data_IF_868363348702
#
_entry.id   IF_868363348702
#
_cell.length_a   1.000
_cell.length_b   1.000
_cell.length_c   1.000
_cell.angle_alpha   90.00
_cell.angle_beta   90.00
_cell.angle_gamma   90.00
#
_symmetry.space_group_name_H-M   'P 1'
#
loop_
_entity.id
_entity.type
_entity.pdbx_description
1 polymer ?
#
# COMPACT_ATOMS: atom_id res chain seq x y z
N UNK A 1 -4.69 25.19 -0.52
CA UNK A 1 -4.76 24.52 0.73
C UNK A 1 -3.47 24.04 1.21
N UNK A 2 -3.15 24.61 2.70
CA UNK A 2 -2.29 24.98 3.47
C UNK A 2 -1.47 23.85 3.75
N UNK A 3 -1.89 22.63 3.48
CA UNK A 3 -1.30 21.07 3.39
C UNK A 3 -0.67 20.92 1.71
N UNK A 4 -1.15 21.22 0.96
CA UNK A 4 -0.67 21.06 -0.55
C UNK A 4 0.70 22.10 -0.62
N UNK A 5 0.75 23.28 -0.21
CA UNK A 5 1.83 24.11 -0.19
C UNK A 5 2.63 23.14 0.65
N UNK A 6 2.54 22.83 2.07
CA UNK A 6 3.51 21.96 3.01
C UNK A 6 3.94 21.13 2.01
N UNK A 7 3.51 19.99 1.20
CA UNK A 7 3.68 19.28 0.23
C UNK A 7 4.95 19.80 -0.45
N UNK A 8 4.78 20.76 -1.28
CA UNK A 8 5.33 21.06 -2.33
C UNK A 8 6.91 21.69 -1.80
N UNK A 9 6.75 22.70 -0.67
CA UNK A 9 7.95 23.00 -0.22
C UNK A 9 9.14 21.96 0.59
N UNK A 10 8.67 20.63 0.79
CA UNK A 10 9.37 19.44 1.36
C UNK A 10 9.17 18.55 0.00
N UNK A 11 10.61 17.91 0.30
CA UNK A 11 10.84 16.57 -0.61
C UNK A 11 10.27 15.64 -0.32
N UNK A 12 9.20 15.64 -1.16
CA UNK A 12 8.40 14.22 -0.23
C UNK A 12 8.54 13.77 -2.02
N UNK A 13 8.96 12.43 -1.96
CA UNK A 13 9.45 11.56 -3.07
C UNK A 13 8.04 10.93 -4.12
N UNK A 14 7.08 10.65 -3.23
CA UNK A 14 5.94 9.51 -3.82
C UNK A 14 4.92 9.51 -2.74
N UNK A 15 3.67 9.49 -2.90
CA UNK A 15 2.70 9.15 -1.94
C UNK A 15 2.02 7.73 -2.18
N UNK A 16 2.14 6.55 -1.48
CA UNK A 16 1.31 5.62 -1.14
C UNK A 16 -0.40 6.01 -0.42
N UNK A 17 -1.00 5.76 -1.59
CA UNK A 17 -2.69 6.07 -1.21
C UNK A 17 -3.34 4.42 -1.34
N UNK A 18 -4.11 3.89 -0.30
CA UNK A 18 -4.75 2.65 -0.41
C UNK A 18 -5.92 2.95 -0.65
N UNK A 19 -6.58 2.08 -1.85
CA UNK A 19 -8.40 2.19 -2.07
C UNK A 19 -8.40 0.57 -2.26
N UNK A 20 -9.21 0.16 -1.37
CA UNK A 20 -9.67 -0.99 -1.52
C UNK A 20 -10.78 -1.53 -2.52
N UNK A 21 -11.29 -0.86 -3.32
CA UNK A 21 -12.36 -1.35 -4.07
C UNK A 21 -13.01 -0.19 -4.58
N UNK A 22 -13.77 -0.14 -5.60
CA UNK A 22 -14.93 0.60 -5.85
C UNK A 22 -15.68 0.90 -5.19
N UNK A 23 -16.15 2.16 -4.75
CA UNK A 23 -17.23 2.92 -3.79
C UNK A 23 -17.36 2.68 -2.96
N UNK A 24 -18.56 1.18 -3.10
CA UNK A 24 -19.37 0.76 -1.93
C UNK A 24 -18.25 -0.21 -1.17
N UNK A 25 -17.20 -0.90 -1.90
CA UNK A 25 -16.46 -1.49 -0.86
C UNK A 25 -15.50 -0.47 -0.47
N UNK A 26 -15.19 0.62 -0.71
CA UNK A 26 -14.71 0.94 -0.28
C UNK A 26 -14.89 1.94 1.31
N UNK A 27 -16.32 2.35 1.20
CA UNK A 27 -16.90 2.81 1.58
C UNK A 27 -17.82 1.70 3.22
N UNK A 28 -17.64 0.59 2.98
CA UNK A 28 -17.92 -0.22 3.74
C UNK A 28 -16.78 -0.74 4.37
N UNK A 29 -16.10 -0.94 3.75
CA UNK A 29 -14.64 -1.17 4.53
C UNK A 29 -13.70 0.05 5.83
N UNK A 30 -13.99 0.68 4.99
CA UNK A 30 -13.29 2.26 5.62
C UNK A 30 -13.90 3.72 5.59
N UNK A 31 -15.32 2.94 5.88
CA UNK A 31 -16.25 4.40 6.22
C UNK A 31 -15.37 5.69 6.73
N UNK A 32 -15.77 6.75 6.23
CA UNK A 32 -15.72 8.40 6.86
C UNK A 32 -15.80 8.18 7.84
N UNK A 33 -15.98 9.05 8.88
CA UNK A 33 -16.07 9.30 10.29
C UNK A 33 -17.38 10.73 10.67
N UNK A 34 -17.18 11.34 9.00
CA UNK A 34 -18.75 12.31 8.96
C UNK A 34 -19.82 11.95 7.94
N UNK A 35 -19.80 11.33 6.83
CA UNK A 35 -20.50 10.61 6.43
C UNK A 35 -20.35 9.72 5.49
N UNK A 36 -19.68 8.77 5.99
CA UNK A 36 -19.14 7.25 5.19
C UNK A 36 -18.65 7.61 4.16
N UNK A 37 -18.49 7.99 3.32
CA UNK A 37 -17.91 8.30 2.39
C UNK A 37 -16.26 8.72 2.62
N UNK A 38 -15.47 7.65 2.55
CA UNK A 38 -14.15 7.83 2.37
C UNK A 38 -13.51 7.67 0.63
N UNK A 39 -14.51 6.80 -0.19
CA UNK A 39 -14.20 7.16 -2.09
C UNK A 39 -13.74 8.18 -2.35
N UNK A 40 -15.02 9.16 -2.02
CA UNK A 40 -14.99 10.31 -2.54
C UNK A 40 -13.70 10.98 -1.89
N UNK A 41 -13.71 11.07 -0.71
CA UNK A 41 -12.51 11.73 -0.07
C UNK A 41 -10.81 11.41 -0.86
N UNK A 42 -10.87 10.21 -0.98
CA UNK A 42 -9.57 9.51 -1.30
C UNK A 42 -9.47 10.03 -2.86
N UNK A 43 -10.55 10.01 -3.39
CA UNK A 43 -10.18 10.04 -5.33
C UNK A 43 -10.15 11.57 -5.49
N UNK A 44 -10.46 12.55 -4.49
CA UNK A 44 -10.27 13.77 -4.64
C UNK A 44 -8.56 14.13 -4.12
N UNK A 45 -8.40 13.76 -2.89
CA UNK A 45 -6.36 14.16 -3.02
C UNK A 45 -6.29 13.08 -3.49
N UNK A 46 -6.02 12.00 -4.32
CA UNK A 46 -5.43 11.67 -5.65
C UNK A 46 -5.59 12.34 -7.00
N UNK A 47 -6.91 12.63 -7.42
CA UNK A 47 -6.73 13.94 -8.18
C UNK A 47 -5.69 15.19 -8.11
N UNK A 48 -5.79 15.94 -6.96
CA UNK A 48 -5.45 16.96 -5.97
C UNK A 48 -3.71 16.64 -6.54
N UNK A 49 -2.87 15.56 -6.44
CA UNK A 49 -1.68 15.13 -6.44
C UNK A 49 -1.10 15.06 -7.59
N UNK A 50 -2.08 14.34 -8.54
CA UNK A 50 -1.62 13.87 -9.49
C UNK A 50 -1.41 15.06 -10.49
N UNK A 51 -2.20 16.35 -9.76
CA UNK A 51 -2.81 17.34 -10.57
C UNK A 51 -1.25 18.27 -10.50
N UNK A 52 -0.54 18.02 -9.32
CA UNK A 52 0.28 18.67 -8.73
C UNK A 52 1.80 17.88 -9.19
N UNK A 53 1.65 17.01 -10.21
CA UNK A 53 2.76 16.36 -10.15
C UNK A 53 3.19 15.41 -9.59
N UNK A 54 2.89 14.91 -8.43
CA UNK A 54 3.66 14.14 -7.45
C UNK A 54 3.27 12.64 -7.95
N UNK A 55 4.09 11.59 -7.84
CA UNK A 55 3.91 10.62 -7.96
C UNK A 55 3.05 9.72 -6.60
N UNK A 56 1.87 9.18 -7.09
CA UNK A 56 0.53 8.38 -6.67
C UNK A 56 1.27 7.13 -6.58
N UNK A 57 1.41 6.17 -5.54
CA UNK A 57 1.45 4.82 -5.72
C UNK A 57 -0.10 4.13 -5.33
N UNK A 58 -1.37 3.87 -5.90
CA UNK A 58 -2.35 3.31 -5.33
C UNK A 58 -2.67 2.21 -4.83
N UNK A 59 -2.31 1.32 -4.01
CA UNK A 59 -2.26 0.28 -3.49
C UNK A 59 -3.85 -0.07 -3.28
N UNK A 60 -4.13 -1.51 -3.91
CA UNK A 60 -5.53 -2.06 -3.72
C UNK A 60 -5.35 -3.45 -2.77
N UNK A 61 -6.16 -3.18 -1.41
CA UNK A 61 -6.15 -4.25 -0.54
C UNK A 61 -6.82 -5.37 -1.52
N UNK A 62 -6.43 -6.37 -1.65
CA UNK A 62 -7.37 -7.51 -2.79
C UNK A 62 -7.78 -8.84 -1.86
N UNK A 63 -8.28 -9.15 -2.08
CA UNK A 63 -8.99 -10.51 -1.83
C UNK A 63 -9.93 -11.41 -2.49
N UNK A 64 -10.52 -12.16 -2.31
CA UNK A 64 -11.31 -13.06 -3.53
C UNK A 64 -12.63 -12.31 -3.61
N UNK A 65 -13.02 -11.29 -2.95
CA UNK A 65 -14.57 -10.26 -3.75
C UNK A 65 -13.86 -9.27 -4.25
N UNK A 66 -13.04 -8.69 -3.90
CA UNK A 66 -12.14 -7.37 -4.15
C UNK A 66 -11.60 -7.49 -6.00
N UNK A 67 -11.36 -8.89 -6.22
CA UNK A 67 -10.68 -9.48 -7.58
C UNK A 67 -11.83 -9.52 -8.30
N UNK A 68 -12.74 -9.76 -7.92
CA UNK A 68 -13.90 -9.99 -8.85
C UNK A 68 -14.73 -8.42 -9.56
N UNK A 69 -14.25 -7.52 -8.82
CA UNK A 69 -14.40 -6.17 -9.26
C UNK A 69 -13.08 -5.36 -9.69
N UNK A 70 -12.49 -5.76 -9.93
CA UNK A 70 -10.87 -5.24 -10.31
C UNK A 70 -10.83 -4.59 -11.25
N UNK A 71 -11.81 -5.03 -12.56
CA UNK A 71 -12.36 -4.26 -13.79
C UNK A 71 -13.02 -3.04 -13.82
N UNK A 72 -14.18 -3.17 -12.63
CA UNK A 72 -14.63 -2.04 -12.62
C UNK A 72 -13.91 -0.39 -12.16
N UNK A 73 -13.04 -1.34 -10.49
CA UNK A 73 -11.90 -0.21 -9.80
C UNK A 73 -11.17 0.51 -11.40
N UNK A 74 -9.90 -0.61 -12.26
CA UNK A 74 -9.51 -0.17 -13.24
C UNK A 74 -10.51 0.98 -14.32
N UNK A 75 -11.35 0.61 -14.84
CA UNK A 75 -12.69 1.58 -15.79
C UNK A 75 -12.66 2.48 -14.84
N UNK A 76 -13.01 2.79 -13.91
CA UNK A 76 -13.18 4.19 -12.91
C UNK A 76 -12.15 4.97 -13.00
N UNK A 77 -10.71 4.27 -12.89
CA UNK A 77 -9.11 5.05 -12.97
C UNK A 77 -8.97 5.65 -14.12
N UNK A 78 -9.63 4.70 -15.53
CA UNK A 78 -9.33 4.98 -16.77
C UNK A 78 -10.75 6.42 -17.36
N UNK A 79 -11.59 6.53 -16.49
CA UNK A 79 -12.71 7.32 -16.55
C UNK A 79 -12.27 8.76 -16.01
N UNK A 80 -11.60 8.52 -14.98
CA UNK A 80 -10.46 9.94 -14.40
C UNK A 80 -9.71 10.01 -15.09
N UNK A 81 -9.12 9.56 -15.51
CA UNK A 81 -8.22 10.02 -16.65
C UNK A 81 -6.80 9.96 -16.06
N UNK A 82 -6.76 8.88 -14.74
CA UNK A 82 -5.64 8.78 -14.24
C UNK A 82 -4.06 8.62 -15.00
N UNK A 83 -4.63 7.21 -15.96
CA UNK A 83 -3.54 6.75 -16.55
C UNK A 83 -2.73 8.08 -17.98
N UNK A 84 -2.81 9.16 -17.97
CA UNK A 84 -2.51 9.97 -18.99
C UNK A 84 -1.19 10.90 -17.89
N UNK A 85 -1.17 10.06 -16.37
CA UNK A 85 -0.30 10.75 -15.55
C UNK A 85 1.03 9.70 -15.70
N UNK A 86 2.14 9.63 -15.68
CA UNK A 86 2.86 8.95 -15.78
C UNK A 86 3.60 8.47 -14.40
N UNK A 87 2.89 9.28 -13.37
CA UNK A 87 3.51 9.29 -11.97
C UNK A 87 2.22 8.45 -11.21
N UNK A 88 1.42 7.85 -11.81
CA UNK A 88 0.36 7.07 -11.63
C UNK A 88 0.83 5.97 -11.40
N UNK A 89 0.33 4.92 -10.72
CA UNK A 89 1.41 3.45 -10.63
C UNK A 89 0.28 2.49 -9.41
N UNK A 90 -1.29 1.97 -9.77
CA UNK A 90 -1.79 1.53 -9.40
C UNK A 90 -1.70 0.17 -9.19
N UNK A 91 -1.40 -1.01 -7.97
CA UNK A 91 -0.86 -2.13 -7.83
C UNK A 91 -1.83 -2.39 -6.51
N UNK A 92 -2.12 -4.26 -6.99
CA UNK A 92 -2.80 -4.94 -6.42
C UNK A 92 -1.61 -5.65 -5.31
N UNK A 93 -2.33 -5.53 -4.28
CA UNK A 93 -1.48 -6.39 -2.73
C UNK A 93 -2.71 -7.45 -2.03
N UNK A 94 -2.43 -8.24 -1.61
CA UNK A 94 -2.70 -9.26 -0.39
C UNK A 94 -3.11 -8.52 0.12
N UNK A 95 -4.35 -8.80 1.20
CA UNK A 95 -5.59 -8.00 1.93
C UNK A 95 -4.57 -9.11 3.07
N UNK A 96 -3.71 -8.87 4.20
CA UNK A 96 -3.33 -9.78 4.89
C UNK A 96 -4.68 -10.01 6.09
N UNK A 97 -4.44 -11.08 6.51
CA UNK A 97 -5.09 -10.62 7.43
C UNK A 97 -4.14 -10.65 9.03
N UNK A 98 -4.88 -9.73 10.24
CA UNK A 98 -4.42 -9.57 11.28
C UNK A 98 -4.37 -10.71 11.66
N UNK A 99 -3.24 -11.00 12.81
CA UNK A 99 -2.53 -12.38 13.18
C UNK A 99 -3.59 -12.62 14.50
N UNK A 100 -4.64 -11.42 14.71
CA UNK A 100 -5.21 -11.82 15.86
C UNK A 100 -6.76 -12.16 15.80
N UNK A 101 -7.31 -11.02 14.37
CA UNK A 101 -8.59 -11.66 13.89
C UNK A 101 -8.85 -13.09 13.17
N UNK A 102 -9.40 -14.17 14.19
CA UNK A 102 -10.38 -15.41 13.66
C UNK A 102 -11.25 -14.36 12.85
N UNK A 103 -11.20 -13.93 11.47
CA UNK A 103 -12.03 -13.33 10.92
C UNK A 103 -12.84 -14.97 10.10
N UNK A 104 -13.91 -15.12 10.40
CA UNK A 104 -14.67 -15.67 9.33
C UNK A 104 -14.87 -15.80 8.09
N UNK A 105 -13.80 -15.30 7.53
CA UNK A 105 -13.93 -15.31 5.73
C UNK A 105 -13.15 -16.53 5.62
N UNK A 106 -14.48 -17.63 5.48
CA UNK A 106 -14.46 -19.14 4.55
C UNK A 106 -13.28 -19.27 3.80
N UNK A 107 -13.16 -18.42 2.88
CA UNK A 107 -12.20 -18.94 1.70
C UNK A 107 -10.68 -18.45 2.21
N UNK A 108 -9.47 -18.62 2.33
CA UNK A 108 -8.16 -18.43 2.11
C UNK A 108 -7.61 -18.22 0.77
N UNK A 109 -8.04 -17.33 0.42
CA UNK A 109 -7.25 -15.85 -1.26
C UNK A 109 -6.01 -15.93 -0.37
N UNK A 110 -5.19 -16.83 -1.43
CA UNK A 110 -3.93 -16.81 -1.72
C UNK A 110 -3.23 -16.23 -2.34
N UNK A 111 -1.38 -16.02 -2.01
CA UNK A 111 -0.50 -14.85 -2.65
C UNK A 111 -0.95 -15.34 -4.60
N UNK A 112 -0.95 -16.49 -4.65
CA UNK A 112 -0.84 -17.73 -5.72
C UNK A 112 -2.27 -17.33 -6.89
N UNK A 113 -3.46 -17.63 -5.92
CA UNK A 113 -4.44 -17.36 -6.79
C UNK A 113 -4.39 -15.50 -7.18
N UNK A 114 -3.97 -14.55 -6.21
CA UNK A 114 -4.08 -12.83 -6.58
C UNK A 114 -3.53 -13.03 -7.83
N UNK A 115 -2.11 -13.41 -7.91
CA UNK A 115 -1.19 -13.31 -8.85
C UNK A 115 -2.07 -14.38 -10.48
N UNK A 116 -2.65 -15.02 -9.85
CA UNK A 116 -3.02 -16.07 -11.36
C UNK A 116 -4.51 -15.11 -12.08
N UNK A 117 -5.45 -15.01 -11.15
CA UNK A 117 -6.26 -14.09 -11.71
C UNK A 117 -6.02 -12.64 -11.82
N UNK A 118 -4.94 -12.03 -11.26
CA UNK A 118 -4.84 -10.82 -11.95
C UNK A 118 -4.35 -11.03 -13.42
N UNK A 119 -2.94 -11.92 -13.26
CA UNK A 119 -2.49 -11.90 -14.76
C UNK A 119 -3.31 -12.20 -15.90
N UNK A 120 -4.58 -13.29 -15.93
CA UNK A 120 -5.58 -13.72 -16.59
C UNK A 120 -6.37 -12.17 -16.79
N UNK A 121 -6.96 -11.63 -15.66
CA UNK A 121 -7.90 -10.46 -16.26
C UNK A 121 -6.81 -9.28 -17.29
N UNK A 122 -5.90 -9.66 -16.75
CA UNK A 122 -4.73 -8.65 -17.89
C UNK A 122 -4.56 -9.46 -19.09
N UNK A 123 -4.40 -10.38 -18.95
CA UNK A 123 -4.52 -11.34 -20.45
C UNK A 123 -5.91 -11.18 -21.76
N UNK A 124 -6.70 -10.95 -20.73
CA UNK A 124 -8.15 -10.67 -21.31
C UNK A 124 -8.61 -9.51 -21.59
N UNK A 125 -7.59 -8.22 -21.48
CA UNK A 125 -7.98 -6.70 -21.51
C UNK A 125 -8.73 -6.29 -20.35
N UNK A 126 -9.07 -6.68 -19.58
CA UNK A 126 -9.97 -6.31 -18.89
C UNK A 126 -8.75 -5.57 -17.66
N UNK A 127 -7.79 -5.06 -17.78
CA UNK A 127 -6.93 -4.14 -16.63
C UNK A 127 -6.30 -3.71 -17.41
N UNK A 128 -5.72 -2.08 -17.53
CA UNK A 128 -4.73 -1.16 -17.42
C UNK A 128 -3.12 -2.20 -17.81
N UNK A 129 -2.51 -1.77 -18.90
CA UNK A 129 -1.13 -2.35 -19.05
C UNK A 129 -0.08 -1.65 -18.04
N UNK A 130 -0.53 -0.43 -17.24
CA UNK A 130 0.01 0.24 -16.02
C UNK A 130 -0.55 -0.41 -14.66
N UNK A 131 -1.27 -1.52 -14.81
CA UNK A 131 -2.00 -2.13 -13.57
C UNK A 131 -0.72 -3.19 -13.31
N UNK A 132 -0.27 -3.31 -11.88
CA UNK A 132 0.61 -4.39 -11.21
C UNK A 132 0.20 -5.00 -10.50
N UNK A 133 0.53 -6.44 -9.73
CA UNK A 133 0.70 -7.08 -8.89
C UNK A 133 1.67 -6.87 -7.85
N UNK A 134 1.65 -6.51 -6.40
CA UNK A 134 2.84 -6.82 -5.78
C UNK A 134 3.77 -8.00 -5.85
N UNK A 135 4.64 -7.73 -6.57
CA UNK A 135 5.84 -8.70 -6.35
C UNK A 135 6.48 -9.45 -5.16
N UNK A 136 5.95 -10.24 -4.27
CA UNK A 136 6.30 -10.70 -3.44
C UNK A 136 7.85 -11.58 -3.69
N UNK A 137 8.52 -12.10 -3.15
CA UNK A 137 9.67 -12.37 -3.09
C UNK A 137 10.00 -13.66 -3.90
N UNK A 138 9.17 -14.21 -3.90
CA UNK A 138 8.63 -15.87 -4.63
C UNK A 138 8.67 -15.74 -6.16
N UNK A 139 8.25 -14.69 -6.48
CA UNK A 139 7.73 -13.97 -7.86
C UNK A 139 9.25 -13.51 -8.66
N UNK A 140 10.26 -13.15 -8.12
CA UNK A 140 11.11 -12.81 -8.68
C UNK A 140 11.90 -13.98 -8.47
N UNK A 141 12.21 -14.36 -7.71
CA UNK A 141 13.25 -15.90 -7.60
C UNK A 141 12.76 -16.70 -9.04
N UNK A 142 11.29 -17.13 -9.17
CA UNK A 142 10.94 -18.04 -10.55
C UNK A 142 10.96 -16.80 -11.60
N UNK A 143 10.74 -15.71 -11.55
CA UNK A 143 11.10 -15.08 -13.14
C UNK A 143 12.49 -15.03 -13.06
N UNK A 144 13.33 -14.82 -12.10
CA UNK A 144 15.12 -15.26 -12.41
C UNK A 144 16.12 -16.18 -13.00
N UNK A 145 15.22 -17.25 -12.37
CA UNK A 145 15.25 -18.66 -13.00
C UNK A 145 14.92 -18.81 -14.22
N UNK A 146 13.38 -19.06 -14.30
CA UNK A 146 13.22 -18.58 -15.86
C UNK A 146 14.05 -18.24 -17.20
N UNK A 147 14.17 -17.07 -16.65
CA UNK A 147 14.73 -16.26 -17.77
C UNK A 147 16.70 -16.18 -17.75
N UNK A 148 16.93 -17.31 -16.85
CA UNK A 148 18.58 -17.40 -16.59
C UNK A 148 18.76 -16.44 -16.06
N UNK A 149 18.25 -15.11 -15.26
CA UNK A 149 18.86 -13.87 -15.02
C UNK A 149 19.27 -14.03 -13.29
N UNK A 150 20.74 -13.56 -12.92
CA UNK A 150 20.82 -13.89 -11.30
C UNK A 150 20.01 -13.42 -10.34
N UNK A 151 19.94 -13.88 -9.30
CA UNK A 151 19.22 -13.17 -8.52
C UNK A 151 19.29 -12.14 -7.80
N UNK A 152 18.67 -10.88 -7.64
CA UNK A 152 19.23 -9.94 -7.20
C UNK A 152 19.56 -10.03 -5.91
N UNK A 153 20.41 -9.29 -5.37
CA UNK A 153 21.42 -9.92 -4.06
C UNK A 153 20.32 -8.48 -2.90
N UNK A 154 19.71 -9.02 -1.75
CA UNK A 154 19.03 -8.71 -1.11
C UNK A 154 19.78 -7.98 0.55
N UNK A 155 20.41 -6.79 0.41
CA UNK A 155 21.17 -6.78 1.79
C UNK A 155 20.38 -6.72 3.24
N UNK A 156 18.95 -6.11 2.72
CA UNK A 156 17.33 -6.23 3.52
C UNK A 156 16.34 -7.32 3.25
N UNK A 157 15.50 -7.74 4.03
CA UNK A 157 14.36 -8.30 3.43
C UNK A 157 13.10 -7.42 3.82
N UNK A 158 13.75 -7.10 4.86
CA UNK A 158 12.28 -5.80 5.07
C UNK A 158 12.76 -4.22 5.37
N UNK A 159 11.36 -3.38 5.34
CA UNK A 159 11.93 -2.03 5.60
C UNK A 159 12.18 -1.47 7.13
N UNK A 160 11.41 -2.59 8.31
CA UNK A 160 12.06 -2.24 9.45
C UNK A 160 13.48 -2.20 9.80
N UNK A 161 14.28 -3.20 9.40
CA UNK A 161 15.94 -3.52 9.31
C UNK A 161 16.74 -2.36 8.33
N UNK A 162 15.88 -1.29 7.38
CA UNK A 162 16.94 -0.67 6.78
C UNK A 162 16.35 1.06 6.96
N UNK A 163 15.57 1.66 8.21
CA UNK A 163 15.35 2.46 8.92
C UNK A 163 13.65 2.98 8.47
N UNK A 164 12.76 2.09 8.34
CA UNK A 164 11.14 2.89 8.08
C UNK A 164 10.78 2.99 9.70
N UNK A 165 10.26 4.43 9.33
CA UNK A 165 10.06 4.51 11.02
C UNK A 165 8.57 5.07 10.56
N UNK A 166 7.96 4.51 11.41
CA UNK A 166 5.84 4.76 11.58
C UNK A 166 5.96 5.92 12.61
N UNK A 167 5.21 7.16 12.26
CA UNK A 167 4.83 7.71 13.42
C UNK A 167 3.53 7.65 13.93
N UNK A 168 2.89 7.38 15.17
CA UNK A 168 1.07 7.06 15.38
C UNK A 168 0.47 8.47 15.54
N UNK A 169 -0.80 8.21 15.30
CA UNK A 169 -1.72 9.38 16.14
C UNK A 169 -1.36 9.65 17.60
N UNK A 170 -0.92 8.96 18.59
CA UNK A 170 -0.51 8.86 19.95
C UNK A 170 0.67 9.79 19.91
N UNK A 171 0.94 9.79 18.91
CA UNK A 171 2.48 10.32 19.46
C UNK A 171 3.78 9.55 19.87
N UNK A 172 3.40 8.29 19.35
CA UNK A 172 4.52 7.24 19.67
C UNK A 172 5.43 6.98 17.66
N UNK A 173 6.50 6.22 18.07
CA UNK A 173 7.32 5.75 16.71
C UNK A 173 7.28 4.25 16.96
N UNK A 174 7.09 3.70 15.78
CA UNK A 174 7.52 1.77 15.33
C UNK A 174 8.40 2.28 14.71
N UNK A 175 9.20 0.84 14.11
CA UNK A 175 10.15 0.59 12.65
C UNK A 175 8.84 0.03 11.74
N UNK A 176 7.97 -0.81 12.17
CA UNK A 176 7.42 -1.93 11.71
C UNK A 176 5.51 -1.55 11.74
N UNK A 177 4.70 -1.99 10.74
CA UNK A 177 3.45 -1.22 10.84
C UNK A 177 2.88 -2.47 11.59
N UNK A 178 3.12 -3.39 11.50
CA UNK A 178 2.61 -4.76 12.43
C UNK A 178 2.54 -5.24 13.78
N UNK A 179 3.51 -3.84 14.37
CA UNK A 179 3.62 -3.68 15.83
C UNK A 179 3.23 -2.02 16.34
N UNK A 180 2.18 -1.74 15.36
CA UNK A 180 2.16 -0.37 15.73
C UNK A 180 1.01 -0.28 16.58
N UNK A 181 1.14 0.55 18.14
CA UNK A 181 0.03 -0.01 19.21
C UNK A 181 0.66 -0.69 20.34
N UNK A 182 2.01 -1.22 19.67
CA UNK A 182 2.27 -2.49 20.73
C UNK A 182 3.67 -1.95 21.01
N UNK A 183 3.17 -1.77 23.01
CA UNK A 183 4.46 -1.09 23.51
C UNK A 183 5.56 -1.31 23.68
N UNK A 184 6.09 -2.91 23.72
CA UNK A 184 7.12 -3.22 23.97
C UNK A 184 7.82 -3.16 22.43
N UNK A 185 7.31 -2.95 21.68
CA UNK A 185 8.29 -3.18 20.10
C UNK A 185 8.19 -1.21 19.49
N UNK A 186 7.97 0.01 20.43
CA UNK A 186 7.64 1.25 19.91
C UNK A 186 9.28 1.71 20.33
N UNK A 187 10.17 2.09 19.61
CA UNK A 187 11.34 2.83 19.51
C UNK A 187 11.45 4.09 19.79
N UNK A 188 10.43 4.98 19.83
CA UNK A 188 10.60 6.40 20.35
C UNK A 188 9.08 7.35 20.49
N UNK A 189 9.30 8.74 20.79
CA UNK A 189 8.08 9.42 20.35
C UNK A 189 8.54 10.94 19.80
N UNK A 190 7.43 11.36 18.97
CA UNK A 190 7.82 12.22 18.83
C UNK A 190 6.90 13.65 19.15
N UNK A 191 5.72 13.36 20.34
CA UNK A 191 4.92 14.06 20.54
C UNK A 191 5.49 14.06 22.34
N UNK A 192 5.41 14.94 23.46
CA UNK A 192 5.15 16.35 23.09
C UNK A 192 6.75 16.76 22.35
N UNK A 193 7.86 15.66 22.61
CA UNK A 193 9.23 15.82 22.21
C UNK A 193 9.73 14.84 21.52
N UNK A 194 10.74 14.95 20.26
CA UNK A 194 11.24 13.94 19.33
C UNK A 194 12.24 13.35 20.38
N UNK A 195 12.42 11.66 20.87
CA UNK A 195 12.98 11.40 21.17
C UNK A 195 12.92 9.90 20.46
N UNK A 196 13.90 9.19 20.51
CA UNK A 196 14.40 7.55 20.24
C UNK A 196 15.28 6.45 21.08
N UNK A 197 14.89 5.64 21.57
CA UNK A 197 15.19 4.59 22.46
C UNK A 197 16.65 3.80 21.56
N UNK A 198 17.70 4.50 22.21
CA UNK A 198 18.95 3.91 20.82
C UNK A 198 19.09 2.32 21.21
N UNK A 199 18.60 1.41 22.63
CA UNK A 199 18.67 -0.02 23.03
C UNK A 199 17.66 -0.24 21.95
N UNK A 200 16.87 0.25 21.45
CA UNK A 200 15.22 -0.27 21.22
C UNK A 200 15.77 -0.15 19.35
N UNK A 201 16.25 1.02 19.05
CA UNK A 201 16.54 1.23 17.89
C UNK A 201 17.92 -0.12 17.22
N UNK A 202 18.87 0.01 18.13
CA UNK A 202 19.97 -1.46 18.01
C UNK A 202 19.03 -2.83 17.70
N UNK A 203 18.04 -2.87 18.28
CA UNK A 203 17.86 -4.13 18.33
C UNK A 203 17.10 -4.38 16.78
N UNK A 204 16.38 -3.35 16.18
CA UNK A 204 15.75 -3.31 14.80
C UNK A 204 16.60 -3.54 13.89
N UNK A 205 17.75 -2.82 13.88
CA UNK A 205 18.73 -2.30 13.18
C UNK A 205 20.16 -3.21 12.65
N UNK A 206 19.73 -3.53 13.82
CA UNK A 206 21.50 -4.59 14.04
C UNK A 206 21.07 -6.41 14.41
N UNK A 207 20.20 -6.39 13.93
CA UNK A 207 19.82 -8.05 14.03
C UNK A 207 20.25 -8.64 12.89
#
# INVERSE_FOLDING_TARGET
>A
DKYLDFLKDNKIFSFQITLDGVEDVQNERKPHYKNNDSFTKITENIDALLKLGFPVAVRINTDSYTISRLDELFLFFKQKGWYRYRTFAPYCALLRKDIEENSMFETPFSQIDLVNTFYEKKKLGKLDEKAECQNYGTYNILKSLLLGKPLAYKGAFCGSQTGNIIFDPLGDIYPCWDVVGISKYKIGRYIPDFHLEDDRLKFWFYM
#
